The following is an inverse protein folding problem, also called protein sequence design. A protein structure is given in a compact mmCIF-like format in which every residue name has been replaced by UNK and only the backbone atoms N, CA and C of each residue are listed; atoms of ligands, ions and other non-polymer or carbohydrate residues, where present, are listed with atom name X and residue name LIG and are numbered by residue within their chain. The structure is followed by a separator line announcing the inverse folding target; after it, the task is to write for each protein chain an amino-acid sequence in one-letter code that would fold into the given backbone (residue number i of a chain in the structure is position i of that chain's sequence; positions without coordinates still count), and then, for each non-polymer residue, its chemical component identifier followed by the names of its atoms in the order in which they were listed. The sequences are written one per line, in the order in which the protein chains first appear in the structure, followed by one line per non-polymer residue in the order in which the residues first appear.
data_IF_578196597619
#
_entry.id   IF_578196597619
#
_cell.length_a   1.000
_cell.length_b   1.000
_cell.length_c   1.000
_cell.angle_alpha   90.00
_cell.angle_beta   90.00
_cell.angle_gamma   90.00
#
_symmetry.space_group_name_H-M   'P 1'
#
loop_
_entity.id
_entity.type
_entity.pdbx_description
1 polymer ?
#
# COMPACT_ATOMS: atom_id res chain seq x y z
N UNK A 1 -35.60 24.84 -5.89
CA UNK A 1 -35.01 23.25 -6.54
C UNK A 1 -33.81 22.97 -6.28
N UNK A 2 -34.04 22.26 -5.46
CA UNK A 2 -32.36 21.26 -5.00
C UNK A 2 -32.34 19.83 -6.11
N UNK A 3 -30.85 20.14 -6.83
CA UNK A 3 -30.54 18.95 -7.69
C UNK A 3 -30.33 17.91 -7.20
N UNK A 4 -30.95 16.75 -7.74
CA UNK A 4 -30.46 15.23 -7.10
C UNK A 4 -29.36 15.52 -7.33
N UNK A 5 -28.47 15.39 -8.34
CA UNK A 5 -27.25 15.41 -8.75
C UNK A 5 -26.04 15.59 -7.61
N UNK A 6 -26.31 16.86 -6.98
CA UNK A 6 -25.01 17.10 -6.07
C UNK A 6 -24.99 16.23 -4.62
N UNK A 7 -26.10 15.70 -4.68
CA UNK A 7 -26.49 14.34 -3.31
C UNK A 7 -26.01 12.91 -3.83
N UNK A 8 -25.83 12.41 -4.96
CA UNK A 8 -25.65 11.28 -5.74
C UNK A 8 -23.78 11.64 -5.82
N UNK A 9 -23.51 12.46 -6.21
CA UNK A 9 -21.84 12.41 -6.31
C UNK A 9 -21.20 12.65 -4.68
N UNK A 10 -21.64 13.25 -3.96
CA UNK A 10 -21.25 13.11 -2.99
C UNK A 10 -21.18 11.93 -2.10
N UNK A 11 -22.40 11.21 -2.39
CA UNK A 11 -22.24 9.91 -1.45
C UNK A 11 -21.19 9.27 -2.88
N UNK A 12 -21.12 9.03 -3.62
CA UNK A 12 -20.07 8.57 -4.46
C UNK A 12 -18.64 8.27 -3.71
N UNK A 13 -18.32 9.57 -4.14
CA UNK A 13 -17.14 10.29 -3.59
C UNK A 13 -17.14 9.58 -1.61
N UNK A 14 -18.04 9.72 -1.51
CA UNK A 14 -17.87 9.26 0.33
C UNK A 14 -18.05 7.10 0.61
N UNK A 15 -18.40 6.70 -1.12
CA UNK A 15 -18.60 5.15 -0.87
C UNK A 15 -17.04 4.83 -1.26
N UNK A 16 -16.31 5.73 -2.14
CA UNK A 16 -15.08 5.52 -3.13
C UNK A 16 -14.08 5.62 -1.73
N UNK A 17 -14.11 7.00 -0.80
CA UNK A 17 -13.38 6.26 0.18
C UNK A 17 -13.88 5.85 1.24
N UNK A 18 -14.56 4.74 1.61
CA UNK A 18 -14.54 3.61 2.52
C UNK A 18 -14.04 2.68 1.33
N UNK A 19 -14.41 2.13 0.21
CA UNK A 19 -13.77 1.16 -0.30
C UNK A 19 -12.29 1.12 -0.12
N UNK A 20 -11.66 2.55 -0.20
CA UNK A 20 -9.98 2.69 -0.50
C UNK A 20 -9.83 2.74 0.94
N UNK A 21 -10.67 2.64 1.86
CA UNK A 21 -9.86 2.38 3.34
C UNK A 21 -9.90 0.93 3.53
N UNK A 22 -11.01 0.23 3.20
CA UNK A 22 -10.94 -1.18 3.14
C UNK A 22 -9.82 -1.93 2.47
N UNK A 23 -9.08 -1.32 1.31
CA UNK A 23 -8.16 -1.44 0.53
C UNK A 23 -7.01 -1.54 1.19
N UNK A 24 -7.00 -0.57 1.94
CA UNK A 24 -5.49 0.11 2.78
C UNK A 24 -5.42 -1.13 3.98
N UNK A 25 -7.02 -1.72 4.72
CA UNK A 25 -6.76 -2.89 5.66
C UNK A 25 -6.73 -3.96 5.11
N UNK A 26 -6.72 -4.37 4.10
CA UNK A 26 -6.49 -5.64 2.79
C UNK A 26 -5.03 -5.96 2.60
N UNK A 27 -4.67 -4.69 2.24
CA UNK A 27 -3.18 -4.30 1.83
C UNK A 27 -2.20 -4.57 3.10
N UNK A 28 -2.87 -3.75 4.59
CA UNK A 28 -2.25 -3.85 5.46
C UNK A 28 -1.89 -5.53 6.12
N UNK A 29 -3.26 -5.88 5.86
CA UNK A 29 -2.93 -7.40 6.31
C UNK A 29 -2.41 -8.46 6.05
N UNK A 30 -2.12 -8.14 4.00
CA UNK A 30 -1.05 -8.76 3.06
C UNK A 30 0.08 -8.71 3.79
N UNK A 31 0.37 -7.11 3.84
CA UNK A 31 1.98 -6.81 4.11
C UNK A 31 2.36 -7.45 5.63
N UNK A 32 1.33 -7.88 6.33
CA UNK A 32 2.01 -8.15 7.92
C UNK A 32 1.92 -9.28 7.57
N UNK A 33 1.05 -10.46 7.00
CA UNK A 33 1.04 -12.06 7.02
C UNK A 33 2.49 -11.95 5.86
N UNK A 34 2.62 -11.50 5.25
CA UNK A 34 3.90 -11.57 3.99
C UNK A 34 5.14 -11.22 4.87
N UNK A 35 5.81 -10.29 5.49
CA UNK A 35 6.04 -9.58 6.65
C UNK A 35 6.71 -10.88 7.49
N UNK A 36 5.88 -10.94 8.23
CA UNK A 36 5.71 -11.98 9.19
C UNK A 36 6.47 -13.51 8.49
N UNK A 37 5.79 -13.59 7.48
CA UNK A 37 6.09 -15.31 7.07
C UNK A 37 7.41 -15.19 6.71
N UNK A 38 7.97 -13.94 6.16
CA UNK A 38 9.30 -13.64 5.48
C UNK A 38 10.46 -13.65 6.81
N UNK A 39 9.77 -13.03 7.90
CA UNK A 39 10.95 -13.46 8.96
C UNK A 39 10.87 -14.55 9.96
N UNK A 40 9.75 -15.31 9.74
CA UNK A 40 9.84 -16.59 10.64
C UNK A 40 10.36 -17.64 9.20
N UNK A 41 10.29 -17.38 8.08
CA UNK A 41 10.71 -18.33 7.22
C UNK A 41 12.33 -18.27 6.09
N UNK A 42 12.12 -16.40 6.03
CA UNK A 42 13.02 -15.94 5.24
C UNK A 42 14.60 -16.37 5.75
N UNK A 43 15.41 -16.88 4.83
CA UNK A 43 16.87 -16.92 4.84
C UNK A 43 18.01 -15.93 4.31
N UNK A 44 18.31 -15.18 5.17
CA UNK A 44 19.34 -14.01 4.75
C UNK A 44 18.68 -12.85 4.94
N UNK A 45 19.47 -12.03 4.68
CA UNK A 45 19.81 -10.35 4.99
C UNK A 45 18.30 -9.79 4.11
N UNK A 46 18.33 -10.25 2.79
CA UNK A 46 17.23 -9.51 2.12
C UNK A 46 15.66 -9.58 2.63
N UNK A 47 15.61 -11.47 2.85
CA UNK A 47 14.50 -11.39 3.59
C UNK A 47 13.70 -10.81 4.90
N UNK A 48 14.98 -10.50 5.35
CA UNK A 48 14.77 -10.43 7.13
C UNK A 48 14.44 -8.96 6.62
N UNK A 49 15.06 -8.24 5.82
CA UNK A 49 15.44 -6.73 5.56
C UNK A 49 13.42 -6.62 5.08
N UNK A 50 13.24 -6.91 3.68
CA UNK A 50 11.69 -7.71 2.95
C UNK A 50 10.89 -7.78 4.56
N UNK A 51 11.06 -8.09 5.25
CA UNK A 51 9.77 -8.73 6.22
C UNK A 51 9.76 -7.46 7.11
N UNK A 52 10.99 -6.97 7.94
CA UNK A 52 10.48 -5.52 8.87
C UNK A 52 10.09 -4.74 7.84
N UNK A 53 10.65 -4.34 6.42
CA UNK A 53 9.93 -3.36 6.10
C UNK A 53 8.26 -3.84 5.15
N UNK A 54 7.76 -4.85 5.18
CA UNK A 54 6.87 -4.87 4.85
C UNK A 54 5.52 -4.56 6.40
N UNK A 55 6.08 -5.32 7.33
CA UNK A 55 5.43 -4.66 8.70
C UNK A 55 5.65 -3.65 9.02
N UNK A 56 6.60 -2.95 9.25
CA UNK A 56 6.90 -1.43 9.56
C UNK A 56 5.62 -0.81 8.36
N UNK A 57 5.77 -0.86 7.06
CA UNK A 57 5.20 -0.38 6.01
C UNK A 57 3.54 -0.84 6.11
N UNK A 58 2.87 -1.93 6.68
CA UNK A 58 1.88 -2.19 7.03
C UNK A 58 1.45 -1.44 8.53
N UNK A 59 2.00 -1.19 9.60
CA UNK A 59 1.87 -0.28 10.25
C UNK A 59 1.18 1.04 10.16
N UNK A 60 2.40 1.86 9.29
CA UNK A 60 2.11 3.15 8.84
C UNK A 60 0.62 2.96 8.04
N UNK A 61 0.35 2.26 7.04
CA UNK A 61 -0.84 2.56 6.06
C UNK A 61 -1.96 2.37 7.17
N UNK A 62 -1.68 1.68 8.30
CA UNK A 62 -3.05 1.18 9.29
C UNK A 62 -3.09 2.23 10.42
N UNK A 63 -2.68 3.46 10.31
CA UNK A 63 -2.47 4.78 11.59
C UNK A 63 -4.24 5.04 10.50
N UNK A 64 -4.39 6.10 11.57
CA UNK A 64 -5.45 6.73 11.57
C UNK A 64 -5.59 8.47 11.53
N UNK A 65 -5.08 8.09 9.80
CA UNK A 65 -4.22 9.83 9.44
C UNK A 65 -5.52 10.74 9.41
N UNK A 66 -6.62 10.46 9.43
CA UNK A 66 -8.27 11.18 9.77
C UNK A 66 -7.97 11.74 11.11
N UNK A 67 -7.51 11.29 12.02
CA UNK A 67 -7.75 11.83 13.53
C UNK A 67 -6.67 12.79 14.27
N UNK A 68 -5.14 12.53 13.15
CA UNK A 68 -4.12 12.97 13.88
C UNK A 68 -3.91 15.06 13.65
N UNK A 69 -3.38 15.54 14.57
CA UNK A 69 -2.52 17.32 14.59
C UNK A 69 -2.21 17.30 13.18
N UNK A 70 -2.16 18.36 12.53
CA UNK A 70 -1.86 18.83 11.18
C UNK A 70 -0.26 18.78 11.35
N UNK A 71 0.80 18.94 12.37
CA UNK A 71 2.23 18.81 12.14
C UNK A 71 2.24 17.17 11.86
N UNK A 72 1.83 16.66 12.41
CA UNK A 72 1.94 14.99 12.87
C UNK A 72 1.52 14.45 11.33
N UNK A 73 0.61 14.45 11.06
CA UNK A 73 -0.27 14.06 9.79
C UNK A 73 0.77 14.23 8.75
N UNK A 74 0.86 15.71 8.43
CA UNK A 74 2.43 16.51 7.27
C UNK A 74 3.48 15.24 7.06
N UNK A 75 4.12 14.75 8.70
CA UNK A 75 5.50 14.04 8.96
C UNK A 75 4.70 12.48 8.71
N UNK A 76 4.04 11.56 9.17
CA UNK A 76 3.37 10.56 8.49
C UNK A 76 3.06 10.47 7.36
N UNK A 77 2.11 11.37 6.57
CA UNK A 77 1.80 11.36 5.23
C UNK A 77 3.44 11.41 4.32
N UNK A 78 4.17 11.89 4.92
CA UNK A 78 5.55 12.23 3.96
C UNK A 78 6.35 10.84 3.92
N UNK A 79 6.32 10.46 5.58
CA UNK A 79 6.77 8.97 5.66
C UNK A 79 5.81 7.52 4.89
N UNK A 80 4.69 7.93 5.11
CA UNK A 80 3.35 7.10 3.69
C UNK A 80 4.57 7.47 2.57
N UNK A 81 4.59 8.54 2.19
CA UNK A 81 4.82 8.31 0.25
C UNK A 81 6.37 7.70 0.37
N UNK A 82 7.09 8.31 0.72
CA UNK A 82 9.03 7.68 0.76
C UNK A 82 8.55 6.27 1.10
N UNK A 83 7.87 5.51 1.51
CA UNK A 83 7.34 4.27 1.68
C UNK A 83 7.14 3.59 0.95
N UNK A 84 5.73 4.42 0.02
CA UNK A 84 5.38 3.75 -0.75
C UNK A 84 6.10 3.73 -2.28
N UNK A 85 6.89 4.97 -2.24
CA UNK A 85 7.91 4.98 -3.57
C UNK A 85 8.93 3.53 -2.91
N UNK A 86 9.45 3.89 -1.97
CA UNK A 86 10.73 2.50 -1.52
C UNK A 86 10.11 1.24 -1.73
N UNK A 87 8.86 0.90 -1.40
CA UNK A 87 8.17 -0.85 -1.59
C UNK A 87 8.43 -0.67 -3.30
N UNK A 88 8.12 0.12 -4.14
CA UNK A 88 7.74 -0.33 -5.66
C UNK A 88 9.47 -0.68 -5.86
N UNK A 89 10.50 -0.29 -5.51
CA UNK A 89 11.75 -0.74 -5.87
C UNK A 89 11.83 -2.00 -5.04
N UNK A 90 11.52 -2.56 -3.56
CA UNK A 90 11.50 -3.40 -2.80
C UNK A 90 10.84 -4.46 -3.89
N UNK A 91 9.38 -4.05 -4.03
CA UNK A 91 8.76 -5.32 -5.36
C UNK A 91 9.66 -5.51 -6.24
N UNK A 92 10.29 -4.69 -7.02
CA UNK A 92 11.18 -4.61 -7.99
C UNK A 92 12.23 -5.66 -7.48
N UNK A 93 13.16 -5.49 -6.46
CA UNK A 93 14.05 -6.53 -6.07
C UNK A 93 13.82 -7.69 -5.78
N UNK A 94 12.34 -7.82 -5.33
CA UNK A 94 11.70 -9.44 -5.09
C UNK A 94 11.80 -10.19 -6.18
N UNK A 95 11.09 -9.20 -7.36
CA UNK A 95 10.59 -10.26 -8.73
C UNK A 95 12.27 -10.52 -9.42
N UNK A 96 12.77 -9.52 -9.22
CA UNK A 96 14.45 -9.92 -9.94
C UNK A 96 14.86 -11.26 -8.89
N UNK A 97 14.66 -11.12 -7.73
CA UNK A 97 15.21 -12.28 -6.82
C UNK A 97 14.50 -13.69 -7.40
N UNK A 98 12.94 -13.73 -7.41
CA UNK A 98 12.26 -14.42 -7.86
C UNK A 98 12.67 -14.82 -9.81
N UNK A 99 12.89 -14.16 -10.19
CA UNK A 99 13.61 -14.27 -11.61
C UNK A 99 14.52 -14.96 -11.78
N UNK A 100 16.06 -14.76 -11.17
CA UNK A 100 17.30 -15.54 -10.78
C UNK A 100 16.99 -16.65 -10.53
N UNK A 101 15.53 -17.16 -9.35
CA UNK A 101 15.67 -18.08 -8.53
C UNK A 101 15.05 -19.72 -9.81
N UNK A 102 13.78 -19.32 -10.88
CA UNK A 102 13.43 -19.56 -11.73
C UNK A 102 14.59 -20.20 -12.63
N UNK A 103 15.06 -18.61 -13.22
CA UNK A 103 16.09 -19.62 -14.66
C UNK A 103 17.06 -20.21 -13.78
N UNK A 104 17.89 -20.23 -13.05
CA UNK A 104 18.53 -21.36 -12.39
C UNK A 104 17.75 -22.72 -12.06
N UNK A 105 16.25 -23.03 -12.10
CA UNK A 105 15.59 -24.46 -12.23
C UNK A 105 15.15 -24.35 -13.30
N UNK A 106 15.77 -23.95 -14.79
CA UNK A 106 14.87 -23.57 -15.96
C UNK A 106 13.32 -23.83 -15.90
N UNK A 107 12.75 -23.17 -15.46
CA UNK A 107 11.47 -23.34 -15.26
C UNK A 107 10.80 -21.79 -16.07
N UNK A 108 9.08 -22.29 -17.01
CA UNK A 108 9.37 -20.55 -17.39
C UNK A 108 9.41 -19.70 -16.54
N UNK A 109 9.02 -18.43 -16.85
CA UNK A 109 9.09 -16.96 -16.06
C UNK A 109 7.82 -16.90 -16.62
N UNK A 110 7.04 -17.18 -15.11
CA UNK A 110 5.85 -16.58 -14.67
C UNK A 110 6.12 -14.87 -14.42
N UNK A 111 4.90 -14.28 -14.67
CA UNK A 111 3.86 -13.01 -15.01
C UNK A 111 4.18 -12.47 -13.18
N UNK A 112 4.65 -11.49 -12.97
CA UNK A 112 4.67 -11.16 -11.31
C UNK A 112 3.71 -10.49 -11.14
N UNK A 113 2.21 -11.06 -11.28
CA UNK A 113 1.21 -10.39 -11.09
C UNK A 113 0.49 -9.86 -10.11
N UNK A 114 1.22 -10.80 -9.21
CA UNK A 114 0.38 -10.22 -7.31
C UNK A 114 1.56 -9.11 -6.82
N UNK A 115 2.60 -9.59 -7.29
CA UNK A 115 3.96 -8.33 -6.92
C UNK A 115 3.28 -6.98 -7.43
N UNK A 116 3.10 -6.83 -8.74
CA UNK A 116 2.63 -5.87 -9.32
C UNK A 116 1.12 -5.31 -8.58
N UNK A 117 0.33 -6.31 -8.73
CA UNK A 117 -0.97 -5.85 -7.32
C UNK A 117 -0.91 -4.93 -6.67
N UNK A 118 -0.11 -5.58 -5.54
CA UNK A 118 0.52 -5.09 -4.26
C UNK A 118 1.70 -3.59 -4.06
N UNK A 119 2.37 -3.31 -5.65
CA UNK A 119 2.57 -2.10 -5.50
C UNK A 119 1.28 -1.41 -5.98
N UNK A 120 0.04 -1.52 -7.23
CA UNK A 120 -0.80 -0.72 -7.41
C UNK A 120 -1.25 -0.59 -6.23
N UNK A 121 -1.82 -1.46 -5.28
CA UNK A 121 -2.91 -1.13 -3.96
C UNK A 121 -2.02 -0.14 -3.19
N UNK A 122 -0.41 0.05 -3.15
CA UNK A 122 0.27 0.45 -2.20
C UNK A 122 0.40 2.10 -2.57
N UNK A 123 0.36 2.24 -3.71
CA UNK A 123 0.41 3.66 -4.62
C UNK A 123 -0.95 4.39 -4.47
N UNK A 124 -1.80 3.45 -4.20
CA UNK A 124 -3.09 3.82 -4.50
C UNK A 124 -3.49 4.53 -2.90
N UNK A 125 -2.45 4.07 -2.02
CA UNK A 125 -2.47 4.50 -0.36
C UNK A 125 -2.57 5.76 -0.43
N UNK A 126 -1.43 6.37 -0.75
CA UNK A 126 -1.18 8.00 -1.36
C UNK A 126 -2.20 9.07 -1.30
N UNK A 127 -3.10 9.07 -2.62
CA UNK A 127 -3.73 9.77 -3.25
C UNK A 127 -5.65 9.36 -1.80
N UNK A 128 -5.48 8.21 -1.55
CA UNK A 128 -6.55 7.34 -0.92
C UNK A 128 -6.07 8.57 0.70
N UNK A 129 -5.31 8.41 1.30
CA UNK A 129 -5.17 9.20 2.41
C UNK A 129 -5.26 10.82 1.98
N UNK A 130 -4.72 11.67 1.09
CA UNK A 130 -4.49 12.89 0.34
C UNK A 130 -5.80 13.26 0.27
N UNK A 131 -7.06 12.50 -0.45
CA UNK A 131 -8.34 12.41 -0.33
C UNK A 131 -9.13 12.39 0.97
N UNK A 132 -8.75 11.59 1.57
CA UNK A 132 -9.80 11.49 3.14
C UNK A 132 -9.51 12.75 4.08
N UNK A 133 -8.38 13.55 3.95
CA UNK A 133 -7.82 14.88 4.99
C UNK A 133 -8.54 15.87 3.92
N UNK A 134 -8.17 15.87 2.45
CA UNK A 134 -9.18 17.41 2.25
C UNK A 134 -10.26 16.56 0.68
N UNK A 135 -11.54 16.36 1.33
CA UNK A 135 -12.10 16.03 0.25
C UNK A 135 -12.50 17.00 -1.08
N UNK A 136 -12.79 18.35 -0.32
CA UNK A 136 -12.73 19.65 -1.33
C UNK A 136 -11.47 19.65 -2.54
N UNK A 137 -10.65 18.48 -2.77
CA UNK A 137 -9.86 18.21 -3.56
C UNK A 137 -10.65 17.56 -5.27
N UNK A 138 -11.63 16.78 -4.72
CA UNK A 138 -12.45 16.12 -5.44
C UNK A 138 -13.59 16.81 -6.07
N UNK A 139 -14.31 17.66 -5.81
CA UNK A 139 -14.95 18.99 -6.13
C UNK A 139 -14.14 19.56 -8.05
#
# INVERSE_FOLDING_TARGET
MSTPELSDRQTASARGLRYARRAGYVLTALLLALGITALVKGQGTFETFKGIYFVAYGIVISLPFARMSDKVWRRCYGLLVGLSALFVFVMVAVVMFAYMAADARGERLGVPGFEGTLIFLALLQVPVVLFQRKPDLLD
#
